data_IF_372488046554
#
_entry.id   IF_372488046554
#
_cell.length_a   1.000
_cell.length_b   1.000
_cell.length_c   1.000
_cell.angle_alpha   90.00
_cell.angle_beta   90.00
_cell.angle_gamma   90.00
#
_symmetry.space_group_name_H-M   'P 1'
#
loop_
_entity.id
_entity.type
_entity.pdbx_description
1 polymer ?
#
# COMPACT_ATOMS: atom_id res chain seq x y z
N UNK A 1 -14.41 -21.27 -3.26
CA UNK A 1 -13.78 -20.57 -3.34
C UNK A 1 -13.08 -21.25 -4.91
N UNK A 2 -12.73 -20.62 -5.41
CA UNK A 2 -12.57 -21.32 -7.22
C UNK A 2 -10.80 -20.87 -7.33
N UNK A 3 -9.85 -21.16 -7.61
CA UNK A 3 -8.34 -21.25 -7.96
C UNK A 3 -7.96 -21.65 -9.41
N UNK A 4 -7.56 -20.15 -9.63
CA UNK A 4 -7.36 -20.55 -10.78
C UNK A 4 -5.91 -19.72 -11.32
N UNK A 5 -5.28 -21.34 -11.83
CA UNK A 5 -3.45 -21.54 -11.77
C UNK A 5 -3.20 -21.96 -13.36
N UNK A 6 -1.94 -21.50 -12.87
CA UNK A 6 -1.55 -21.04 -14.50
C UNK A 6 -1.43 -20.15 -15.73
N UNK A 7 -0.83 -19.58 -16.49
CA UNK A 7 -1.04 -18.64 -17.08
C UNK A 7 -2.05 -18.84 -18.50
N UNK A 8 -2.64 -20.36 -19.03
CA UNK A 8 -3.56 -19.91 -19.81
C UNK A 8 -5.07 -19.54 -19.15
N UNK A 9 -5.43 -20.39 -18.18
CA UNK A 9 -6.29 -20.22 -17.23
C UNK A 9 -6.52 -19.05 -16.71
N UNK A 10 -5.16 -18.44 -16.46
CA UNK A 10 -5.29 -16.86 -15.52
C UNK A 10 -5.89 -16.02 -16.18
N UNK A 11 -5.73 -15.95 -18.03
CA UNK A 11 -5.40 -15.02 -18.97
C UNK A 11 -7.02 -15.51 -19.39
N UNK A 12 -7.68 -16.55 -19.91
CA UNK A 12 -8.94 -16.70 -19.79
C UNK A 12 -9.38 -16.04 -19.01
N UNK A 13 -9.45 -16.47 -17.37
CA UNK A 13 -10.56 -15.75 -16.69
C UNK A 13 -10.14 -14.25 -16.75
N UNK A 14 -9.23 -13.68 -16.57
CA UNK A 14 -9.31 -12.53 -16.41
C UNK A 14 -9.23 -11.48 -17.52
N UNK A 15 -9.34 -12.27 -18.53
CA UNK A 15 -9.30 -11.21 -19.65
C UNK A 15 -10.31 -11.83 -20.74
N UNK A 16 -10.50 -12.55 -21.16
CA UNK A 16 -11.44 -13.42 -22.15
C UNK A 16 -12.55 -13.35 -21.34
N UNK A 17 -12.60 -13.26 -20.08
CA UNK A 17 -14.41 -13.64 -19.22
C UNK A 17 -13.83 -12.36 -18.19
N UNK A 18 -13.25 -11.63 -18.64
CA UNK A 18 -13.50 -10.10 -17.32
C UNK A 18 -14.81 -9.92 -17.19
N UNK A 19 -15.89 -9.49 -17.49
CA UNK A 19 -17.33 -9.23 -17.12
C UNK A 19 -17.70 -10.41 -16.06
N UNK A 20 -17.38 -11.47 -16.02
CA UNK A 20 -17.76 -12.57 -15.31
C UNK A 20 -16.84 -12.90 -13.92
N UNK A 21 -16.15 -11.69 -13.95
CA UNK A 21 -14.35 -11.85 -12.67
C UNK A 21 -14.26 -10.67 -12.27
N UNK A 22 -14.65 -9.68 -12.64
CA UNK A 22 -14.71 -8.09 -12.02
C UNK A 22 -14.97 -7.92 -10.99
N UNK A 23 -15.67 -8.46 -10.31
CA UNK A 23 -15.85 -8.43 -8.58
C UNK A 23 -14.97 -7.92 -7.84
N UNK A 24 -14.85 -7.55 -6.92
CA UNK A 24 -14.03 -7.57 -5.63
C UNK A 24 -14.67 -8.79 -4.56
N UNK A 25 -14.24 -9.90 -4.02
CA UNK A 25 -14.82 -10.32 -2.75
C UNK A 25 -14.72 -9.62 -1.75
N UNK A 26 -15.05 -9.33 -1.26
CA UNK A 26 -15.18 -8.90 0.73
C UNK A 26 -14.03 -9.85 1.32
N UNK A 27 -12.96 -9.16 1.58
CA UNK A 27 -12.32 -9.14 2.60
C UNK A 27 -12.30 -8.65 3.68
N UNK A 28 -12.40 -9.72 4.94
CA UNK A 28 -13.42 -9.18 6.04
C UNK A 28 -11.96 -8.41 6.79
N UNK A 29 -11.12 -8.62 6.94
CA UNK A 29 -9.75 -8.00 7.86
C UNK A 29 -9.85 -6.41 7.13
N UNK A 30 -10.46 -6.11 5.98
CA UNK A 30 -9.61 -4.54 5.23
C UNK A 30 -11.37 -3.85 4.75
N UNK A 31 -11.76 -4.46 5.44
CA UNK A 31 -13.20 -3.96 5.28
C UNK A 31 -14.09 -2.82 5.26
N UNK A 32 -13.54 -2.46 6.55
CA UNK A 32 -13.85 -1.40 7.36
C UNK A 32 -13.15 -0.01 6.58
N UNK A 33 -11.63 -0.36 5.80
CA UNK A 33 -10.98 0.27 5.17
C UNK A 33 -11.06 0.64 3.18
N UNK A 34 -11.41 -0.59 3.03
CA UNK A 34 -11.79 -0.26 1.39
C UNK A 34 -12.79 0.40 0.93
N UNK A 35 -12.83 1.35 0.74
CA UNK A 35 -14.02 2.58 -0.22
C UNK A 35 -13.30 2.13 -1.62
N UNK A 36 -13.02 1.46 -2.32
CA UNK A 36 -12.27 1.43 -3.50
C UNK A 36 -12.63 1.45 -4.83
N UNK A 37 -14.41 0.75 -4.90
CA UNK A 37 -14.27 0.63 -6.16
C UNK A 37 -15.09 1.64 -7.47
N UNK A 38 -15.83 2.50 -6.64
CA UNK A 38 -16.52 3.68 -7.23
C UNK A 38 -15.79 4.62 -7.95
N UNK A 39 -14.59 4.79 -7.39
CA UNK A 39 -13.67 5.90 -7.73
C UNK A 39 -12.13 5.32 -8.48
N UNK A 40 -12.48 3.98 -8.97
CA UNK A 40 -11.47 3.76 -9.73
C UNK A 40 -10.96 4.57 -10.89
N UNK A 41 -12.34 4.80 -11.92
CA UNK A 41 -11.76 5.34 -13.21
C UNK A 41 -11.68 6.68 -13.09
N UNK A 42 -12.22 7.68 -12.12
CA UNK A 42 -11.79 8.79 -11.38
C UNK A 42 -10.23 8.99 -11.59
N UNK A 43 -9.46 7.93 -10.47
CA UNK A 43 -8.51 7.88 -9.94
C UNK A 43 -7.21 8.04 -11.31
N UNK A 44 -7.76 6.43 -12.07
CA UNK A 44 -7.04 6.26 -13.11
C UNK A 44 -6.75 7.18 -14.37
N UNK A 45 -8.10 7.92 -14.44
CA UNK A 45 -7.61 9.28 -15.38
C UNK A 45 -6.67 10.04 -14.67
N UNK A 46 -6.59 10.40 -13.69
CA UNK A 46 -6.13 12.04 -13.09
C UNK A 46 -4.28 10.93 -13.15
N UNK A 47 -4.76 9.63 -12.02
CA UNK A 47 -2.68 9.43 -12.48
C UNK A 47 -2.38 9.37 -13.46
N UNK A 48 -2.94 8.78 -14.78
CA UNK A 48 -2.74 8.74 -16.27
C UNK A 48 -2.41 10.50 -16.68
N UNK A 49 -2.84 11.33 -16.24
CA UNK A 49 -2.66 12.93 -16.42
C UNK A 49 -1.21 13.18 -15.76
N UNK A 50 -1.58 12.79 -14.82
CA UNK A 50 -0.51 13.52 -13.86
C UNK A 50 0.97 11.83 -14.60
N UNK A 51 1.46 11.35 -14.94
CA UNK A 51 2.08 10.53 -15.83
C UNK A 51 2.62 11.03 -17.02
N UNK A 52 1.16 10.56 -18.15
CA UNK A 52 1.92 11.32 -19.18
C UNK A 52 1.40 12.28 -19.77
N UNK A 53 0.65 13.21 -19.55
CA UNK A 53 0.07 14.03 -19.29
C UNK A 53 1.32 15.67 -19.30
N UNK A 54 1.31 15.62 -17.66
CA UNK A 54 2.06 16.38 -17.41
C UNK A 54 3.69 15.99 -17.13
N UNK A 55 3.88 14.93 -17.29
CA UNK A 55 5.08 14.08 -16.79
C UNK A 55 5.74 14.77 -15.23
N UNK A 56 4.71 15.00 -14.58
CA UNK A 56 4.86 14.95 -13.04
C UNK A 56 5.49 13.95 -11.93
N UNK A 57 4.76 12.77 -12.36
CA UNK A 57 5.25 11.65 -12.10
C UNK A 57 7.04 11.38 -12.15
N UNK A 58 7.52 11.73 -13.31
CA UNK A 58 8.72 11.98 -13.83
C UNK A 58 9.82 12.70 -12.34
N UNK A 59 9.43 13.97 -12.77
CA UNK A 59 9.51 15.13 -12.21
C UNK A 59 9.81 14.70 -10.79
N UNK A 60 8.78 14.11 -10.10
CA UNK A 60 8.89 14.10 -8.04
C UNK A 60 9.66 12.38 -8.28
N UNK A 61 10.20 11.66 -9.05
CA UNK A 61 10.23 10.46 -8.94
C UNK A 61 12.53 10.86 -8.65
N UNK A 62 12.53 11.42 -10.18
CA UNK A 62 13.82 12.27 -10.06
C UNK A 62 14.01 12.94 -9.14
N UNK A 63 13.52 13.99 -8.38
CA UNK A 63 13.66 14.40 -6.99
C UNK A 63 13.32 13.91 -5.87
N UNK A 64 13.10 12.73 -6.07
CA UNK A 64 13.04 11.72 -4.77
C UNK A 64 14.34 11.08 -4.97
N UNK A 65 14.55 10.42 -6.27
CA UNK A 65 16.12 10.37 -5.95
C UNK A 65 17.18 10.78 -5.75
N UNK A 66 17.10 11.78 -6.31
CA UNK A 66 18.17 12.81 -5.47
C UNK A 66 18.30 12.78 -3.88
N UNK A 67 17.04 13.10 -3.17
CA UNK A 67 17.32 12.87 -2.15
C UNK A 67 17.32 11.67 -1.22
N UNK A 68 16.64 10.63 -1.91
CA UNK A 68 17.53 9.15 -1.36
C UNK A 68 18.68 8.54 -1.55
N UNK A 69 19.63 9.56 -2.84
CA UNK A 69 21.38 8.88 -3.11
C UNK A 69 21.70 9.99 -2.30
N UNK A 70 20.95 11.50 -1.58
CA UNK A 70 21.90 12.28 -0.60
C UNK A 70 21.61 11.62 0.63
N UNK A 71 20.84 10.62 1.33
CA UNK A 71 20.72 10.13 2.55
C UNK A 71 21.29 9.06 2.28
N UNK A 72 21.35 8.67 1.45
CA UNK A 72 22.72 7.07 1.38
C UNK A 72 23.75 7.29 1.39
N UNK A 73 24.08 8.35 0.89
CA UNK A 73 26.08 8.92 1.32
C UNK A 73 26.11 9.13 3.06
N UNK A 74 24.95 9.81 3.22
CA UNK A 74 25.09 9.95 4.58
C UNK A 74 25.65 8.92 5.42
N UNK A 75 25.12 7.56 5.39
CA UNK A 75 25.53 6.23 5.62
C UNK A 75 27.25 6.52 5.76
N UNK A 76 28.04 7.11 4.78
CA UNK A 76 29.59 6.91 4.97
C UNK A 76 30.02 5.68 4.76
N UNK A 77 28.99 4.99 3.90
CA UNK A 77 29.71 3.73 3.69
C UNK A 77 29.79 2.65 4.59
N UNK A 78 29.11 2.71 6.17
CA UNK A 78 29.07 1.89 7.12
C UNK A 78 27.46 1.07 6.77
N UNK A 79 27.41 -0.47 6.83
CA UNK A 79 26.35 -1.02 6.87
C UNK A 79 24.91 -0.25 7.88
N UNK A 80 24.30 -0.38 7.38
CA UNK A 80 22.66 0.17 7.21
C UNK A 80 21.38 -0.38 6.97
N UNK A 81 20.58 -0.12 7.64
CA UNK A 81 18.89 -0.89 6.52
C UNK A 81 18.55 0.29 5.42
N UNK A 82 18.67 0.15 4.55
CA UNK A 82 17.85 0.72 3.84
C UNK A 82 16.39 0.66 3.40
N UNK A 83 15.50 -0.02 4.12
CA UNK A 83 14.00 -0.86 3.96
C UNK A 83 13.38 0.86 4.35
N UNK A 84 13.69 1.52 5.97
CA UNK A 84 12.99 2.07 6.44
C UNK A 84 13.62 4.09 5.27
N UNK A 85 14.57 3.99 4.72
CA UNK A 85 14.71 4.96 3.80
C UNK A 85 13.97 5.10 2.11
N UNK A 86 13.86 4.20 1.63
CA UNK A 86 13.41 3.53 0.69
C UNK A 86 11.85 3.39 0.60
N UNK A 87 11.40 3.01 1.79
CA UNK A 87 10.29 2.96 2.19
C UNK A 87 9.58 4.60 2.11
N UNK A 88 10.47 5.37 3.14
CA UNK A 88 10.27 6.58 3.06
C UNK A 88 9.97 7.50 1.39
N UNK A 89 11.28 7.69 0.85
CA UNK A 89 11.73 7.60 -0.72
C UNK A 89 9.83 7.35 -1.77
N UNK A 90 9.66 6.12 -1.47
CA UNK A 90 9.01 5.91 -2.32
C UNK A 90 7.47 6.23 -2.07
N UNK A 91 6.78 6.28 -0.91
CA UNK A 91 6.24 6.82 -0.25
C UNK A 91 5.95 8.98 -0.53
N UNK A 92 7.31 9.66 -0.78
CA UNK A 92 7.02 10.73 -0.49
C UNK A 92 6.76 11.07 -2.26
N UNK A 93 7.07 10.17 -3.17
CA UNK A 93 6.35 10.14 -4.87
C UNK A 93 4.70 9.86 -4.54
N UNK A 94 4.16 9.36 -3.61
CA UNK A 94 2.99 9.00 -3.18
C UNK A 94 2.31 10.47 -2.90
N UNK A 95 3.12 10.71 -1.91
CA UNK A 95 2.84 12.11 -0.73
C UNK A 95 2.71 13.83 -2.07
N UNK A 96 3.62 13.53 -2.58
CA UNK A 96 3.85 14.96 -3.71
C UNK A 96 2.60 14.67 -4.86
N UNK A 97 1.97 12.70 -5.42
CA UNK A 97 0.89 13.35 -6.25
C UNK A 97 -0.10 13.08 -5.92
N UNK A 98 -0.48 12.92 -4.23
CA UNK A 98 -1.85 12.97 -3.57
C UNK A 98 -2.39 14.47 -2.76
N UNK A 99 -0.83 14.66 -2.35
CA UNK A 99 -1.27 15.82 -1.52
C UNK A 99 -0.26 17.18 -1.76
N UNK A 100 0.26 16.82 -3.20
CA UNK A 100 0.95 18.16 -3.71
C UNK A 100 2.48 18.25 -3.16
N UNK A 101 2.87 17.49 -2.12
CA UNK A 101 4.20 17.81 -1.51
C UNK A 101 4.84 16.39 -0.71
N UNK A 102 5.88 16.63 -0.47
CA UNK A 102 7.35 15.90 0.16
C UNK A 102 6.79 16.22 1.47
N UNK A 103 7.35 14.84 2.36
CA UNK A 103 8.11 15.10 4.15
C UNK A 103 9.42 15.05 4.03
N UNK A 104 9.95 15.58 4.99
CA UNK A 104 10.96 15.40 5.41
C UNK A 104 11.58 14.10 5.65
N UNK A 105 12.81 13.56 5.86
CA UNK A 105 12.98 12.25 6.41
C UNK A 105 12.98 12.13 7.88
N UNK A 106 13.30 13.15 8.08
CA UNK A 106 13.28 13.00 9.56
C UNK A 106 12.05 13.71 9.86
N UNK A 107 10.92 13.80 9.93
CA UNK A 107 9.66 14.16 10.23
C UNK A 107 8.93 12.80 10.86
N UNK A 108 8.86 12.69 11.82
CA UNK A 108 8.78 11.62 13.20
C UNK A 108 7.47 11.62 12.76
N UNK A 109 6.32 12.02 12.52
CA UNK A 109 4.70 11.88 12.11
C UNK A 109 4.80 10.98 11.02
N UNK A 110 5.59 11.43 9.71
CA UNK A 110 5.32 10.72 8.72
C UNK A 110 5.61 9.17 9.04
N UNK A 111 7.24 9.16 9.57
CA UNK A 111 7.80 8.04 9.74
C UNK A 111 6.88 7.12 10.69
N UNK A 112 6.15 7.55 11.27
CA UNK A 112 5.18 6.75 12.28
C UNK A 112 3.75 6.15 11.43
N UNK A 113 4.03 6.83 10.45
CA UNK A 113 2.49 6.24 9.59
C UNK A 113 3.21 5.10 8.83
N UNK A 114 4.12 5.43 7.95
CA UNK A 114 5.20 4.28 7.17
C UNK A 114 5.49 3.11 7.97
N UNK A 115 5.74 3.57 9.32
CA UNK A 115 5.91 2.16 10.07
C UNK A 115 5.19 1.30 10.56
N UNK A 116 3.43 2.37 10.96
CA UNK A 116 2.25 1.55 10.96
C UNK A 116 1.66 0.72 10.05
N UNK A 117 2.00 0.81 9.02
CA UNK A 117 1.70 0.81 7.55
C UNK A 117 2.38 -0.62 7.74
N UNK A 118 3.64 -0.37 7.68
CA UNK A 118 4.68 -1.15 7.66
C UNK A 118 4.08 -2.82 8.56
N UNK A 119 3.90 -2.26 9.44
CA UNK A 119 3.27 -3.52 10.71
C UNK A 119 2.39 -3.96 10.91
N UNK A 120 1.86 -3.40 10.29
CA UNK A 120 -0.11 -3.72 9.39
C UNK A 120 -0.12 -5.13 8.33
N UNK A 121 1.23 -4.48 7.05
CA UNK A 121 0.90 -5.37 5.92
C UNK A 121 1.52 -6.57 6.62
N UNK A 122 2.93 -6.46 7.27
CA UNK A 122 3.32 -7.66 7.73
C UNK A 122 2.60 -8.63 8.52
N UNK A 123 1.93 -7.58 9.02
CA UNK A 123 0.57 -8.25 10.33
C UNK A 123 -0.33 -9.38 10.11
N UNK A 124 -1.03 -8.32 8.60
CA UNK A 124 -2.10 -9.07 8.05
C UNK A 124 -1.44 -10.31 6.94
N UNK A 125 -0.41 -10.50 6.62
CA UNK A 125 0.29 -11.40 5.56
C UNK A 125 0.27 -12.62 6.70
N UNK A 126 0.15 -13.17 8.25
CA UNK A 126 0.20 -13.98 9.24
C UNK A 126 -0.79 -15.08 8.50
N UNK A 127 0.05 -16.31 9.04
CA UNK A 127 -1.52 -17.38 8.71
C UNK A 127 -2.88 -17.04 10.09
N UNK A 128 -2.62 -16.65 11.08
CA UNK A 128 -3.73 -16.25 12.19
C UNK A 128 -3.93 -14.96 11.41
N UNK A 129 -3.76 -13.81 10.81
CA UNK A 129 -4.45 -12.76 10.38
C UNK A 129 -5.62 -13.32 8.67
N UNK A 130 -4.82 -13.85 8.05
CA UNK A 130 -5.40 -14.70 7.21
C UNK A 130 -6.83 -15.61 7.53
N UNK A 131 -6.71 -16.04 8.82
CA UNK A 131 -7.83 -16.71 9.70
C UNK A 131 -9.21 -15.87 9.89
N UNK A 132 -8.87 -14.70 10.23
CA UNK A 132 -10.10 -13.77 10.27
C UNK A 132 -10.59 -13.44 8.58
N UNK A 133 -10.68 -13.47 7.44
CA UNK A 133 -11.10 -13.68 6.49
C UNK A 133 -12.07 -14.75 6.23
N UNK A 134 -12.01 -16.22 6.80
CA UNK A 134 -12.48 -17.62 6.79
C UNK A 134 -13.49 -17.18 8.12
N UNK A 135 -12.85 -17.06 9.03
CA UNK A 135 -13.68 -17.23 10.01
C UNK A 135 -14.35 -15.92 10.92
N UNK A 136 -14.21 -14.69 10.17
CA UNK A 136 -14.28 -13.30 11.36
C UNK A 136 -15.12 -13.02 12.30
N UNK A 137 -16.24 -13.46 11.92
CA UNK A 137 -17.04 -13.64 13.81
C UNK A 137 -16.89 -14.34 14.79
N UNK A 138 -15.86 -15.77 14.67
CA UNK A 138 -14.95 -16.63 15.79
C UNK A 138 -13.40 -15.46 15.74
N UNK A 139 -13.06 -15.02 14.92
CA UNK A 139 -11.75 -14.38 15.22
C UNK A 139 -12.08 -13.07 15.54
N UNK A 140 -12.24 -12.57 15.46
CA UNK A 140 -12.96 -11.25 16.43
C UNK A 140 -12.98 -11.02 17.64
N UNK A 141 -13.24 -12.18 18.41
CA UNK A 141 -13.17 -12.70 20.00
C UNK A 141 -11.50 -12.97 20.63
N UNK A 142 -10.94 -13.45 19.38
CA UNK A 142 -9.83 -14.19 19.98
C UNK A 142 -8.08 -13.33 19.53
N UNK A 143 -7.59 -13.03 20.62
CA UNK A 143 -6.22 -12.07 20.09
C UNK A 143 -5.59 -12.90 19.37
N UNK A 144 -5.43 -11.97 18.35
CA UNK A 144 -4.23 -11.78 16.92
C UNK A 144 -3.62 -10.61 16.49
N UNK A 145 -3.34 -11.03 15.36
CA UNK A 145 -1.86 -9.84 14.39
C UNK A 145 -3.21 -8.90 13.89
N UNK A 146 -4.71 -9.45 13.60
CA UNK A 146 -5.92 -8.63 12.88
C UNK A 146 -6.11 -7.56 13.65
N UNK A 147 -6.08 -7.60 15.13
CA UNK A 147 -6.02 -6.46 15.68
C UNK A 147 -5.18 -5.28 15.92
N UNK A 148 -3.69 -5.98 15.10
CA UNK A 148 -2.61 -5.08 15.19
C UNK A 148 -3.04 -4.23 14.05
N UNK A 149 -3.33 -5.18 13.22
CA UNK A 149 -3.95 -4.58 11.56
C UNK A 149 -5.19 -3.41 11.94
N UNK A 150 -5.92 -3.93 12.27
CA UNK A 150 -7.34 -2.80 12.45
C UNK A 150 -6.67 -1.51 13.26
N UNK A 151 -6.06 -1.71 14.79
CA UNK A 151 -5.51 -0.67 15.70
C UNK A 151 -4.70 0.46 14.62
N UNK A 152 -3.55 0.06 13.61
CA UNK A 152 -2.69 0.48 12.79
C UNK A 152 -3.39 1.22 11.78
N UNK A 153 -4.40 0.84 11.63
CA UNK A 153 -4.89 1.44 10.06
C UNK A 153 -6.02 2.51 10.69
N UNK A 154 -6.53 2.69 11.99
CA UNK A 154 -7.33 3.24 12.08
C UNK A 154 -6.46 4.96 12.99
N UNK A 155 -5.29 4.02 13.67
CA UNK A 155 -4.12 5.48 14.42
C UNK A 155 -3.62 5.92 12.78
N UNK A 156 -3.84 5.49 11.27
CA UNK A 156 -3.35 6.22 10.20
C UNK A 156 -4.39 6.46 9.26
N UNK A 157 -5.74 6.19 9.61
CA UNK A 157 -7.25 7.30 9.25
C UNK A 157 -7.16 8.40 10.31
N UNK A 158 -6.77 8.56 11.18
CA UNK A 158 -6.94 9.88 12.62
C UNK A 158 -6.01 10.47 12.51
N UNK A 159 -4.98 10.53 11.33
CA UNK A 159 -4.01 11.53 11.23
C UNK A 159 -4.17 12.55 9.80
#
# INVERSE_FOLDING_TARGET
>A
MVFVSGYKMVKEALVNHLDSFVDRPPVPLFHEFTMALKQRKFANTHLRYFGEGLRTLEKYTEQECQFLCESIKEEQGRPFNPQATVTNAISNIISSVVFGHRFEYTDESFRRILQLDTEAVLAAGSPIAQLYDVFPGLMKHLPGPHHTVHKNYLAIIDF
#
